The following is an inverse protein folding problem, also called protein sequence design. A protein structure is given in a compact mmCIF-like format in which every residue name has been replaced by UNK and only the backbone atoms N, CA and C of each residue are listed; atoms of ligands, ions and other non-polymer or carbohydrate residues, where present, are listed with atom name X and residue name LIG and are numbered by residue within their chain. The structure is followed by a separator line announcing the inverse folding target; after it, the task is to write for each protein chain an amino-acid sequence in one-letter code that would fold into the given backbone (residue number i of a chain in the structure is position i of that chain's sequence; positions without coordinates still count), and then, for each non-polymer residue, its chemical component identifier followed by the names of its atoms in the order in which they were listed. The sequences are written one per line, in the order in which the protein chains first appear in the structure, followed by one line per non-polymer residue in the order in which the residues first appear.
data_IF_969936905880
#
_entry.id   IF_969936905880
#
_cell.length_a   1.000
_cell.length_b   1.000
_cell.length_c   1.000
_cell.angle_alpha   90.00
_cell.angle_beta   90.00
_cell.angle_gamma   90.00
#
_symmetry.space_group_name_H-M   'P 1'
#
loop_
_entity.id
_entity.type
_entity.pdbx_description
1 polymer ?
#
# COMPACT_ATOMS: atom_id res chain seq x y z
N UNK A 1 7.57 -2.41 36.63
CA UNK A 1 7.08 -2.33 35.65
C UNK A 1 6.64 -1.40 34.62
N UNK A 2 7.58 -2.26 33.64
CA UNK A 2 8.18 -0.96 32.45
C UNK A 2 6.92 -1.00 31.40
N UNK A 3 5.57 0.10 31.22
CA UNK A 3 4.80 -0.25 29.83
C UNK A 3 5.75 0.21 28.74
N UNK A 4 6.04 -0.89 28.07
CA UNK A 4 6.17 -0.65 26.57
C UNK A 4 5.12 -0.69 25.96
N UNK A 5 4.95 0.91 25.51
CA UNK A 5 4.40 1.26 24.80
C UNK A 5 4.66 0.80 22.98
N UNK A 6 3.93 -0.36 22.65
CA UNK A 6 4.57 -0.85 21.18
C UNK A 6 3.65 0.34 20.57
N UNK A 7 4.48 1.50 20.61
CA UNK A 7 4.16 2.15 19.00
C UNK A 7 4.08 1.50 17.74
N UNK A 8 3.57 0.81 17.39
CA UNK A 8 3.11 0.39 16.07
C UNK A 8 2.44 1.13 15.03
N UNK A 9 3.82 2.21 14.28
CA UNK A 9 3.38 2.94 13.58
C UNK A 9 3.52 2.38 12.43
N UNK A 10 2.15 2.39 11.67
CA UNK A 10 2.05 1.86 10.53
C UNK A 10 2.67 2.55 9.39
N UNK A 11 3.92 2.74 9.60
CA UNK A 11 3.94 3.91 8.28
C UNK A 11 4.29 2.85 7.11
N UNK A 12 4.02 2.91 6.33
CA UNK A 12 4.64 3.01 4.91
C UNK A 12 5.43 3.87 4.35
N UNK A 13 6.64 3.29 5.75
CA UNK A 13 7.63 4.05 5.20
C UNK A 13 8.29 3.48 4.29
N UNK A 14 7.99 3.20 3.09
CA UNK A 14 8.83 3.91 1.91
C UNK A 14 9.57 5.09 2.15
N UNK A 15 11.26 4.40 2.79
CA UNK A 15 11.50 5.18 2.46
C UNK A 15 12.17 5.63 1.63
N UNK A 16 11.44 6.95 0.80
CA UNK A 16 11.94 7.12 -0.68
C UNK A 16 11.74 8.70 0.22
N UNK A 17 13.33 9.08 0.20
CA UNK A 17 13.29 10.49 0.03
C UNK A 17 12.45 11.54 -1.33
N UNK A 18 11.36 11.19 -1.62
CA UNK A 18 10.28 11.61 -2.51
C UNK A 18 8.81 11.74 -1.92
N UNK A 19 8.09 12.92 -3.04
CA UNK A 19 7.06 13.45 -2.05
C UNK A 19 5.79 12.44 -3.06
N UNK A 20 6.02 11.58 -3.04
CA UNK A 20 4.94 10.80 -4.37
C UNK A 20 4.05 10.25 -3.07
N UNK A 21 2.47 10.52 -3.50
CA UNK A 21 1.33 10.51 -2.89
C UNK A 21 0.43 9.78 -3.88
N UNK A 22 -0.71 9.74 -3.58
CA UNK A 22 -2.05 8.69 -4.04
C UNK A 22 -3.15 8.99 -3.53
N UNK A 23 -4.28 9.01 -3.63
CA UNK A 23 -5.55 8.67 -3.61
C UNK A 23 -6.13 7.95 -3.08
N UNK A 24 -5.79 7.08 -3.35
CA UNK A 24 -6.21 5.64 -2.71
C UNK A 24 -5.55 4.33 -3.05
N UNK A 25 -5.49 3.37 -2.35
CA UNK A 25 -4.95 1.75 -2.22
C UNK A 25 -5.70 0.74 -1.74
N UNK A 26 -5.91 -0.03 -2.63
CA UNK A 26 -7.09 -1.52 -2.56
C UNK A 26 -5.70 -3.05 -2.38
N UNK A 27 -6.32 -3.56 -1.40
CA UNK A 27 -5.30 -4.86 -1.16
C UNK A 27 -6.57 -5.72 -1.33
N UNK A 28 -6.03 -6.75 -2.31
CA UNK A 28 -6.83 -8.16 -2.46
C UNK A 28 -6.05 -9.41 -2.43
N UNK A 29 -5.94 -9.73 -1.04
CA UNK A 29 -4.97 -10.81 -0.61
C UNK A 29 -5.70 -12.41 -0.27
N UNK A 30 -5.22 -12.95 -1.26
CA UNK A 30 -5.92 -14.66 -1.31
C UNK A 30 -5.53 -15.51 -0.21
N UNK A 31 -5.43 -15.92 0.59
CA UNK A 31 -4.69 -16.83 1.01
C UNK A 31 -4.66 -17.92 1.07
N UNK A 32 -3.63 -19.03 0.47
CA UNK A 32 -3.54 -20.41 0.31
C UNK A 32 -3.01 -21.09 1.56
N UNK A 33 -2.34 -20.68 2.36
CA UNK A 33 -2.44 -21.14 3.75
C UNK A 33 -2.96 -20.20 4.50
N UNK A 34 -2.46 -20.40 6.21
CA UNK A 34 -2.81 -20.00 7.26
C UNK A 34 -2.00 -18.39 7.07
N UNK A 35 -0.90 -17.93 6.60
CA UNK A 35 -0.29 -16.73 6.60
C UNK A 35 0.55 -16.35 5.15
N UNK A 36 0.38 -17.77 4.03
CA UNK A 36 1.39 -17.29 3.08
C UNK A 36 -0.29 -17.19 1.64
N UNK A 37 -0.02 -16.46 0.86
CA UNK A 37 -1.26 -16.62 -0.02
C UNK A 37 -0.25 -15.61 -1.75
N UNK A 38 -1.01 -15.31 -2.27
CA UNK A 38 -1.34 -14.25 -2.73
C UNK A 38 -1.71 -12.88 -2.86
N UNK A 39 -1.18 -11.61 -3.77
CA UNK A 39 -2.01 -10.42 -3.82
C UNK A 39 -2.10 -9.34 -4.72
N UNK A 40 -3.22 -8.72 -5.16
CA UNK A 40 -3.13 -7.89 -5.82
C UNK A 40 -3.17 -6.49 -5.06
N UNK A 41 -2.29 -5.56 -5.27
CA UNK A 41 -2.45 -4.03 -4.69
C UNK A 41 -2.49 -3.00 -5.47
N UNK A 42 -3.10 -2.38 -5.73
CA UNK A 42 -3.68 -1.28 -6.84
C UNK A 42 -3.42 -0.04 -6.26
N UNK A 43 -2.96 1.25 -6.52
CA UNK A 43 -2.39 2.53 -6.02
C UNK A 43 -3.43 3.26 -7.40
N UNK A 44 -4.42 4.34 -6.78
CA UNK A 44 -5.17 5.06 -7.77
C UNK A 44 -4.64 6.15 -7.72
N UNK A 45 -4.77 7.25 -8.34
CA UNK A 45 -4.21 8.70 -8.64
C UNK A 45 -2.83 8.71 -8.53
N UNK A 46 -2.14 8.46 -8.74
CA UNK A 46 -0.22 8.75 -8.07
C UNK A 46 0.35 9.89 -8.88
N UNK A 47 0.21 10.62 -7.78
CA UNK A 47 1.00 12.29 -8.04
C UNK A 47 2.06 12.70 -7.09
N UNK A 48 2.57 13.94 -6.88
CA UNK A 48 3.55 14.01 -6.48
C UNK A 48 3.36 15.16 -5.78
N UNK A 49 3.64 15.39 -4.67
CA UNK A 49 3.26 16.27 -3.91
C UNK A 49 4.73 17.73 -3.60
N UNK A 50 5.48 17.46 -4.01
CA UNK A 50 6.60 18.21 -4.45
C UNK A 50 6.25 19.45 -4.89
N UNK A 51 7.22 19.84 -3.50
CA UNK A 51 7.05 21.69 -3.73
C UNK A 51 7.93 22.34 -4.74
N UNK A 52 9.54 21.68 -5.29
CA UNK A 52 10.08 22.19 -6.54
C UNK A 52 10.16 21.40 -7.42
N UNK A 53 10.72 21.92 -8.57
CA UNK A 53 10.84 21.23 -9.55
C UNK A 53 12.00 20.08 -9.97
N UNK A 54 13.11 20.29 -9.02
CA UNK A 54 14.05 19.57 -8.12
C UNK A 54 13.31 18.37 -7.94
N UNK A 55 12.84 18.61 -6.62
CA UNK A 55 12.20 17.13 -5.66
C UNK A 55 10.59 16.51 -6.48
N UNK A 56 10.05 17.09 -7.61
CA UNK A 56 9.25 16.38 -8.43
C UNK A 56 9.74 15.98 -9.80
N UNK A 57 10.92 16.21 -10.18
CA UNK A 57 12.32 15.23 -11.18
C UNK A 57 12.53 13.96 -10.42
N UNK A 58 12.79 13.72 -8.60
CA UNK A 58 12.87 12.96 -8.03
C UNK A 58 12.09 11.78 -8.10
N UNK A 59 10.77 12.19 -7.89
CA UNK A 59 9.46 11.82 -7.68
C UNK A 59 9.35 11.29 -8.82
N UNK A 60 9.26 11.75 -10.15
CA UNK A 60 9.22 11.10 -11.67
C UNK A 60 10.14 9.84 -11.68
N UNK A 61 11.69 10.40 -11.10
CA UNK A 61 12.92 9.06 -11.09
C UNK A 61 12.38 7.95 -10.71
N UNK A 62 11.96 8.33 -9.63
CA UNK A 62 11.27 7.24 -8.42
C UNK A 62 10.26 6.36 -8.38
N UNK A 63 9.10 7.06 -9.20
CA UNK A 63 8.34 6.08 -9.94
C UNK A 63 8.60 5.45 -11.08
N UNK A 64 8.49 6.06 -11.93
CA UNK A 64 9.31 5.29 -13.49
C UNK A 64 10.77 4.48 -13.33
N UNK A 65 11.79 4.80 -12.89
CA UNK A 65 13.06 4.24 -13.46
C UNK A 65 12.88 3.49 -12.06
N UNK A 66 12.67 3.86 -10.85
CA UNK A 66 12.90 2.36 -9.64
C UNK A 66 11.82 1.98 -9.44
N UNK A 67 10.50 1.91 -8.84
CA UNK A 67 9.79 1.36 -8.68
C UNK A 67 8.97 0.82 -9.59
N UNK A 68 8.77 1.46 -11.19
CA UNK A 68 8.23 0.29 -12.20
C UNK A 68 9.10 -0.44 -12.94
N UNK A 69 10.18 0.46 -13.55
CA UNK A 69 11.37 -0.47 -14.59
C UNK A 69 12.32 -1.08 -13.51
N UNK A 70 13.12 -0.84 -12.32
CA UNK A 70 14.60 -1.37 -11.74
C UNK A 70 14.26 -2.67 -11.10
N UNK A 71 14.84 -3.55 -11.25
CA UNK A 71 15.25 -5.41 -10.72
C UNK A 71 15.57 -4.61 -8.93
N UNK A 72 16.22 -3.86 -8.87
CA UNK A 72 16.41 -3.22 -7.28
C UNK A 72 15.47 -3.27 -6.09
N UNK A 73 14.22 -2.39 -6.85
CA UNK A 73 12.74 -2.76 -6.49
C UNK A 73 12.36 -3.90 -6.05
N UNK A 74 12.19 -4.91 -7.40
CA UNK A 74 11.96 -6.14 -7.43
C UNK A 74 12.84 -7.04 -5.65
N UNK A 75 14.18 -6.63 -5.65
CA UNK A 75 15.08 -7.46 -5.26
C UNK A 75 14.62 -6.33 -3.13
N UNK A 76 14.40 -5.12 -3.02
CA UNK A 76 13.79 -4.34 -1.64
C UNK A 76 12.61 -5.42 -1.55
N UNK A 77 11.40 -5.01 -2.35
CA UNK A 77 10.17 -6.06 -2.02
C UNK A 77 10.71 -7.86 -1.80
N UNK A 78 11.02 -8.39 -2.37
CA UNK A 78 11.40 -9.58 -1.69
C UNK A 78 11.93 -9.79 -0.13
N UNK A 79 13.13 -8.82 -0.07
CA UNK A 79 14.05 -8.38 1.26
C UNK A 79 12.61 -8.28 2.42
N UNK A 80 11.63 -7.95 1.94
CA UNK A 80 10.75 -7.43 2.52
C UNK A 80 9.53 -8.39 2.49
N UNK A 81 9.68 -9.39 2.27
CA UNK A 81 8.61 -10.87 2.20
C UNK A 81 7.51 -10.41 1.36
N UNK A 82 7.37 -9.52 0.15
CA UNK A 82 6.66 -9.65 -0.66
C UNK A 82 7.55 -9.75 -2.36
N UNK A 83 7.23 -10.97 -2.96
CA UNK A 83 7.49 -11.42 -3.71
C UNK A 83 6.95 -10.51 -4.96
N UNK A 84 7.03 -9.89 -6.39
CA UNK A 84 6.51 -8.93 -7.31
C UNK A 84 6.59 -10.02 -7.93
N UNK A 85 5.86 -10.41 -8.58
CA UNK A 85 5.22 -11.54 -10.05
C UNK A 85 5.09 -10.50 -11.61
N UNK A 86 4.26 -9.39 -10.89
CA UNK A 86 4.09 -8.40 -11.95
C UNK A 86 3.86 -6.69 -11.69
N UNK A 87 4.29 -6.22 -12.16
CA UNK A 87 3.53 -4.54 -11.75
C UNK A 87 3.48 -3.95 -13.27
N UNK A 88 2.55 -3.12 -13.32
CA UNK A 88 2.45 -2.04 -14.52
C UNK A 88 2.19 -0.73 -13.46
N UNK A 89 2.32 0.15 -14.09
CA UNK A 89 1.42 1.48 -14.27
C UNK A 89 0.26 2.00 -15.44
N UNK A 90 -0.83 2.22 -15.49
CA UNK A 90 -2.30 2.69 -16.54
C UNK A 90 -2.75 4.02 -16.47
N UNK A 91 -3.21 4.14 -17.55
CA UNK A 91 -3.87 5.70 -17.27
C UNK A 91 -5.45 5.33 -17.44
N UNK A 92 -6.40 5.56 -16.30
CA UNK A 92 -8.07 5.36 -16.21
C UNK A 92 -8.37 6.80 -15.34
N UNK A 93 -9.45 7.34 -17.12
CA UNK A 93 -10.08 8.23 -16.38
C UNK A 93 -8.74 9.51 -16.41
N UNK A 94 -7.76 9.84 -17.48
CA UNK A 94 -6.88 10.32 -17.18
C UNK A 94 -5.60 10.60 -15.89
N UNK A 95 -6.26 9.44 -14.89
CA UNK A 95 -5.17 9.27 -13.69
C UNK A 95 -4.31 8.31 -13.78
N UNK A 96 -3.11 8.56 -13.38
CA UNK A 96 -2.34 7.70 -13.19
C UNK A 96 -2.58 6.78 -11.89
N UNK A 97 -2.10 5.07 -12.61
CA UNK A 97 -2.46 4.29 -11.70
C UNK A 97 -1.46 3.31 -11.84
N UNK A 98 -1.71 2.39 -10.32
CA UNK A 98 -0.51 1.37 -10.29
C UNK A 98 -1.02 -0.12 -9.81
N UNK A 99 -0.58 -1.22 -10.45
CA UNK A 99 -1.16 -2.47 -9.89
C UNK A 99 0.44 -3.10 -9.65
N UNK A 100 0.25 -4.11 -8.52
CA UNK A 100 1.32 -4.86 -8.63
C UNK A 100 0.73 -6.55 -8.22
N UNK A 101 1.36 -7.63 -8.17
CA UNK A 101 0.29 -8.41 -8.01
C UNK A 101 2.32 -9.39 -7.62
N UNK A 102 1.85 -9.68 -6.61
CA UNK A 102 2.44 -10.38 -5.09
C UNK A 102 2.41 -12.02 -4.96
N UNK A 103 3.05 -12.57 -4.01
CA UNK A 103 3.32 -13.98 -3.48
C UNK A 103 3.50 -13.32 -2.05
N UNK A 104 3.31 -13.66 -0.80
CA UNK A 104 4.10 -13.79 0.36
C UNK A 104 3.99 -14.76 1.00
N UNK A 105 5.09 -15.26 1.63
CA UNK A 105 4.97 -16.23 2.47
C UNK A 105 4.76 -16.06 3.94
N UNK A 106 4.38 -14.73 4.84
CA UNK A 106 3.69 -14.42 5.71
C UNK A 106 3.35 -13.21 5.48
N UNK A 107 1.61 -13.05 5.87
CA UNK A 107 1.05 -12.12 5.59
C UNK A 107 1.10 -10.97 6.75
N UNK A 108 1.55 -11.19 7.58
CA UNK A 108 2.25 -10.19 8.81
C UNK A 108 3.40 -9.05 8.34
N UNK A 109 3.68 -9.37 7.22
CA UNK A 109 4.45 -8.53 6.37
C UNK A 109 4.39 -8.17 5.25
N UNK A 110 2.56 -8.06 4.96
CA UNK A 110 1.85 -6.81 3.97
C UNK A 110 1.20 -6.11 5.06
N UNK A 111 1.50 -4.75 4.81
CA UNK A 111 0.68 -3.73 5.04
C UNK A 111 0.54 -3.81 7.10
N UNK A 112 1.15 -4.49 7.68
CA UNK A 112 0.92 -4.26 9.26
C UNK A 112 -0.54 -5.49 9.52
N UNK A 113 -0.50 -6.54 8.72
CA UNK A 113 -1.63 -7.04 8.93
C UNK A 113 -0.90 -7.80 9.96
N UNK A 114 -2.02 -8.00 11.16
CA UNK A 114 -1.18 -9.24 12.80
C UNK A 114 -2.20 -10.71 11.90
N UNK A 115 -1.69 -11.40 12.64
CA UNK A 115 -2.53 -12.83 13.10
C UNK A 115 -2.20 -13.32 14.18
N UNK A 116 -3.36 -13.08 15.25
CA UNK A 116 -3.49 -13.68 16.55
C UNK A 116 -4.50 -14.33 17.15
N UNK A 117 -4.92 -15.01 17.76
CA UNK A 117 -5.82 -15.93 17.89
C UNK A 117 -7.16 -16.76 17.22
N UNK A 118 -6.78 -16.78 16.44
CA UNK A 118 -7.70 -16.85 14.98
C UNK A 118 -8.08 -16.08 14.37
N UNK A 119 -7.79 -14.65 14.49
CA UNK A 119 -7.87 -13.49 13.74
C UNK A 119 -6.86 -12.93 12.90
N UNK A 120 -7.25 -12.45 12.08
CA UNK A 120 -6.36 -11.44 11.08
C UNK A 120 -6.97 -10.29 11.23
N UNK A 121 -5.82 -9.24 11.53
CA UNK A 121 -6.51 -7.52 12.10
C UNK A 121 -5.48 -6.89 11.76
N UNK A 122 -6.46 -5.77 11.05
CA UNK A 122 -4.41 -4.34 10.86
C UNK A 122 -5.55 -3.20 11.99
N UNK A 123 -4.50 -2.60 12.51
CA UNK A 123 -5.15 -1.25 13.15
C UNK A 123 -4.66 -0.17 12.62
N UNK A 124 -5.43 0.81 12.53
CA UNK A 124 -4.91 2.46 12.00
C UNK A 124 -5.64 2.99 12.78
N UNK A 125 -5.09 4.91 12.95
CA UNK A 125 -5.27 5.92 13.08
C UNK A 125 -6.75 5.89 13.15
N UNK A 126 -7.13 6.95 13.92
CA UNK A 126 -8.75 7.04 13.91
C UNK A 126 -8.84 8.07 12.83
N UNK A 127 -7.69 8.63 12.39
CA UNK A 127 -7.67 9.30 11.40
C UNK A 127 -7.88 8.65 9.98
N UNK A 128 -7.38 8.23 9.46
CA UNK A 128 -7.75 6.97 8.42
C UNK A 128 -8.52 6.34 8.25
N UNK A 129 -8.84 6.84 6.77
CA UNK A 129 -10.24 6.58 6.31
C UNK A 129 -10.12 5.30 5.94
N UNK A 130 -11.04 4.07 5.82
CA UNK A 130 -11.45 3.12 5.46
C UNK A 130 -12.36 3.18 4.65
N UNK A 131 -12.35 2.95 2.88
CA UNK A 131 -13.14 3.23 2.23
C UNK A 131 -14.07 1.99 1.52
N UNK A 132 -13.46 0.83 1.93
CA UNK A 132 -14.35 -0.70 1.95
C UNK A 132 -13.57 -1.80 2.80
N UNK A 133 -14.39 -2.69 2.71
CA UNK A 133 -12.95 -4.36 3.47
C UNK A 133 -14.64 -4.87 2.98
N UNK A 134 -14.07 -6.05 3.43
CA UNK A 134 -15.29 -7.53 4.02
C UNK A 134 -14.47 -7.79 5.24
N UNK A 135 -13.95 -7.30 6.01
CA UNK A 135 -13.56 -7.31 7.63
C UNK A 135 -14.54 -6.82 8.11
N UNK A 136 -14.88 -6.96 9.74
CA UNK A 136 -15.50 -6.17 10.64
C UNK A 136 -14.62 -5.21 11.16
N UNK A 137 -15.51 -3.86 11.04
CA UNK A 137 -14.62 -2.66 11.78
C UNK A 137 -14.83 -2.51 12.78
N UNK A 138 -14.17 -2.35 13.72
CA UNK A 138 -14.08 -1.99 15.10
C UNK A 138 -13.34 -0.52 15.75
N UNK A 139 -14.29 0.34 16.06
CA UNK A 139 -13.73 1.45 16.81
C UNK A 139 -13.87 1.84 17.89
N UNK A 140 -12.56 2.33 18.46
CA UNK A 140 -12.44 3.03 19.62
C UNK A 140 -11.78 4.56 19.87
N UNK A 141 -11.67 4.45 21.20
CA UNK A 141 -11.71 6.25 21.48
C UNK A 141 -9.66 6.19 21.09
N UNK A 142 -9.10 4.95 20.85
CA UNK A 142 -7.91 4.79 20.33
C UNK A 142 -7.38 4.98 18.82
N UNK A 143 -8.01 4.12 18.51
CA UNK A 143 -7.79 2.99 17.00
C UNK A 143 -8.92 2.56 16.38
N UNK A 144 -8.64 2.56 14.93
CA UNK A 144 -9.47 1.98 14.00
C UNK A 144 -9.04 0.51 14.39
N UNK A 145 -9.70 -0.38 13.55
CA UNK A 145 -9.38 -1.80 13.54
C UNK A 145 -9.96 -2.58 12.68
N UNK A 146 -9.46 -2.84 11.70
CA UNK A 146 -10.04 -4.23 10.84
C UNK A 146 -9.86 -5.73 10.86
N UNK A 147 -11.10 -6.26 11.52
CA UNK A 147 -10.81 -7.49 11.59
C UNK A 147 -11.13 -8.81 10.51
N UNK A 148 -10.76 -9.91 10.55
CA UNK A 148 -11.25 -11.15 9.90
C UNK A 148 -11.27 -12.41 10.62
N UNK A 149 -11.81 -13.12 10.24
CA UNK A 149 -11.93 -15.00 10.82
C UNK A 149 -11.10 -15.35 9.89
N UNK A 150 -10.26 -16.71 10.60
CA UNK A 150 -9.33 -16.88 10.06
C UNK A 150 -9.88 -18.61 9.45
N UNK A 151 -10.80 -18.30 9.11
CA UNK A 151 -11.79 -18.76 8.00
C UNK A 151 -11.93 -18.37 6.72
N UNK A 152 -11.69 -16.78 6.55
CA UNK A 152 -11.41 -16.00 5.41
C UNK A 152 -10.13 -16.37 4.16
N UNK A 153 -10.87 -16.42 2.73
CA UNK A 153 -9.85 -16.83 2.00
C UNK A 153 -9.82 -16.00 1.21
N UNK A 154 -10.04 -14.84 1.20
CA UNK A 154 -9.48 -13.42 0.74
C UNK A 154 -9.83 -12.43 1.71
N UNK A 155 -8.59 -11.67 1.83
CA UNK A 155 -8.96 -10.41 2.74
C UNK A 155 -9.06 -9.14 1.78
N UNK A 156 -10.25 -8.48 1.71
CA UNK A 156 -10.18 -6.93 1.10
C UNK A 156 -10.61 -5.78 1.81
N UNK A 157 -10.04 -5.02 1.21
CA UNK A 157 -9.72 -3.88 2.52
C UNK A 157 -8.97 -2.57 1.19
N UNK A 158 -9.62 -1.39 1.22
CA UNK A 158 -9.23 -0.22 0.33
C UNK A 158 -9.27 0.53 1.41
N UNK A 159 -8.53 1.95 1.23
CA UNK A 159 -8.22 3.02 2.49
C UNK A 159 -7.72 4.52 1.29
N UNK A 160 -8.55 5.25 1.93
CA UNK A 160 -7.74 6.54 0.96
C UNK A 160 -6.86 6.92 1.81
N UNK A 161 -6.37 7.73 1.47
CA UNK A 161 -4.95 8.46 2.16
C UNK A 161 -5.26 9.95 2.57
N UNK A 162 -4.92 10.11 4.10
CA UNK A 162 -5.28 11.27 4.42
C UNK A 162 -4.90 12.23 4.28
N UNK A 163 -4.16 12.64 3.31
CA UNK A 163 -2.56 13.87 3.26
C UNK A 163 -2.68 13.94 1.95
N UNK A 164 -3.98 13.22 0.88
CA UNK A 164 -3.87 13.67 -0.86
C UNK A 164 -4.77 14.86 -0.75
N UNK A 165 -4.24 15.66 -1.70
CA UNK A 165 -4.79 17.02 -2.24
C UNK A 165 -4.67 17.01 -3.76
N UNK A 166 -6.17 17.20 -4.32
CA UNK A 166 -6.21 17.24 -5.40
C UNK A 166 -5.31 18.44 -6.67
N UNK A 167 -4.91 19.02 -5.70
CA UNK A 167 -3.90 20.24 -6.23
C UNK A 167 -2.43 19.65 -6.50
N UNK A 168 -2.03 18.31 -6.20
CA UNK A 168 -0.59 17.70 -6.39
C UNK A 168 -0.26 17.41 -7.78
N UNK A 169 0.83 17.65 -7.99
CA UNK A 169 1.38 17.44 -9.36
C UNK A 169 1.19 16.12 -9.78
N UNK A 170 0.56 16.21 -11.18
CA UNK A 170 0.10 15.35 -12.02
C UNK A 170 0.99 14.23 -12.33
N UNK A 171 1.77 13.69 -12.41
CA UNK A 171 2.47 12.57 -12.82
C UNK A 171 1.70 12.21 -14.68
N UNK A 172 0.11 11.88 -14.61
CA UNK A 172 0.30 10.86 -15.74
C UNK A 172 0.33 11.56 -17.17
N UNK A 173 1.27 12.92 -17.46
CA UNK A 173 1.44 13.14 -18.84
C UNK A 173 2.86 12.54 -18.72
N UNK A 174 3.72 12.64 -17.70
CA UNK A 174 4.64 11.48 -18.03
C UNK A 174 4.80 10.33 -18.15
N UNK A 175 4.15 9.49 -17.87
CA UNK A 175 3.83 8.52 -18.43
C UNK A 175 3.74 8.35 -19.93
N UNK A 176 4.75 7.31 -20.24
CA UNK A 176 4.73 6.64 -21.45
C UNK A 176 4.38 5.48 -21.78
N UNK A 177 3.26 4.75 -22.05
CA UNK A 177 2.94 3.52 -22.03
C UNK A 177 4.23 2.94 -23.36
N UNK A 178 4.43 1.31 -22.99
CA UNK A 178 5.64 0.99 -23.69
C UNK A 178 4.47 -0.27 -24.55
N UNK A 179 4.72 0.00 -26.09
CA UNK A 179 4.07 -0.65 -26.54
C UNK A 179 4.76 -1.71 -27.00
#
# INVERSE_FOLDING_TARGET
MQKQLLMIVVLISFFFPGCLTFHRISYELNLEGQLNGKGIIRVYDIRSNAETGEDFEEDKNTLFDYMYKSNNFISDMRNEGKNIISRRLYLKDDLLNGEVKITFDDIRKVEGIAFEDGFYYMTMDLEDSIYSTNGEIIISDEYKRIIWDKSVKTILFEIVATDYDDNYLDLAPYYKEEN
#
